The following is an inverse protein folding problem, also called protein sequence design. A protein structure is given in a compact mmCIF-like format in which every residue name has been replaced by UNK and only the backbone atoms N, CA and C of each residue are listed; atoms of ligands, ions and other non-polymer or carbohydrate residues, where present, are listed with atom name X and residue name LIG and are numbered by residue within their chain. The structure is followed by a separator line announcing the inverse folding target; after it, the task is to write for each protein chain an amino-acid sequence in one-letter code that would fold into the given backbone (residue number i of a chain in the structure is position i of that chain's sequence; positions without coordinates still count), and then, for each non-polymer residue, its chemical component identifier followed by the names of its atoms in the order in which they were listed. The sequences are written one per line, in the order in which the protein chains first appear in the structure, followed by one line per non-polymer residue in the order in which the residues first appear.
data_IF_252997842998
#
_entry.id   IF_252997842998
#
_cell.length_a   1.000
_cell.length_b   1.000
_cell.length_c   1.000
_cell.angle_alpha   90.00
_cell.angle_beta   90.00
_cell.angle_gamma   90.00
#
_symmetry.space_group_name_H-M   'P 1'
#
loop_
_entity.id
_entity.type
_entity.pdbx_description
1 polymer ?
#
# COMPACT_ATOMS: atom_id res chain seq x y z
N UNK A 1 -6.91 11.01 1.67
CA UNK A 1 -6.54 11.10 3.07
C UNK A 1 -6.51 10.09 3.49
N UNK A 2 -8.17 9.30 3.50
CA UNK A 2 -8.36 8.49 4.64
C UNK A 2 -7.15 6.78 4.63
N UNK A 3 -7.12 6.64 3.17
CA UNK A 3 -5.99 5.41 3.00
C UNK A 3 -4.97 5.06 2.99
N UNK A 4 -4.43 6.50 3.20
CA UNK A 4 -2.88 6.83 3.36
C UNK A 4 -2.03 6.83 4.93
N UNK A 5 -3.07 7.48 5.85
CA UNK A 5 -2.78 6.86 7.10
C UNK A 5 -3.23 5.19 7.08
N UNK A 6 -4.11 4.73 6.57
CA UNK A 6 -4.65 3.31 7.51
C UNK A 6 -3.59 2.31 6.75
N UNK A 7 -2.96 2.80 5.58
CA UNK A 7 -1.57 1.63 5.11
C UNK A 7 -0.64 1.62 5.77
N UNK A 8 -0.13 3.31 6.30
CA UNK A 8 0.54 3.02 7.29
C UNK A 8 0.63 2.42 8.38
N UNK A 9 -0.36 2.31 9.35
CA UNK A 9 -1.08 1.82 10.32
C UNK A 9 -1.28 0.06 10.31
N UNK A 10 -0.82 -0.51 8.99
CA UNK A 10 -1.53 -1.83 8.35
C UNK A 10 0.12 -2.46 9.22
N UNK A 11 1.09 -1.22 8.09
CA UNK A 11 2.42 -1.73 8.00
C UNK A 11 2.85 -1.40 9.48
N UNK A 12 2.49 -0.56 10.19
CA UNK A 12 3.09 -0.72 11.90
C UNK A 12 2.53 -2.01 12.27
N UNK A 13 1.17 -2.58 12.18
CA UNK A 13 0.96 -3.73 12.83
C UNK A 13 1.63 -4.93 11.99
N UNK A 14 2.13 -4.80 11.29
CA UNK A 14 3.37 -6.34 10.87
C UNK A 14 2.49 -6.26 9.55
N UNK A 15 1.86 -5.86 8.65
CA UNK A 15 1.21 -6.63 7.95
C UNK A 15 2.66 -5.88 6.28
N UNK A 16 2.93 -7.13 6.19
CA UNK A 16 4.44 -6.92 4.96
C UNK A 16 3.75 -7.19 3.55
N UNK A 17 2.68 -7.52 2.88
CA UNK A 17 2.30 -7.59 2.15
C UNK A 17 0.67 -7.19 1.47
N UNK A 18 0.48 -7.10 0.84
CA UNK A 18 -1.09 -6.00 0.03
C UNK A 18 -1.39 -7.52 -1.25
N UNK A 19 -2.45 -7.60 -0.98
CA UNK A 19 -2.93 -8.68 -2.12
C UNK A 19 -4.30 -7.64 -2.69
N UNK A 20 -4.82 -8.18 -3.84
CA UNK A 20 -6.17 -7.14 -4.65
C UNK A 20 -7.48 -8.64 -4.09
N UNK A 21 -8.24 -7.54 -3.71
CA UNK A 21 -9.48 -8.83 -3.16
C UNK A 21 -9.69 -9.29 -4.62
N UNK A 22 -10.44 -10.66 -3.71
CA UNK A 22 -10.87 -11.92 -4.80
C UNK A 22 -11.89 -11.70 -5.95
N UNK A 23 -12.99 -10.79 -5.25
CA UNK A 23 -13.99 -9.97 -5.75
C UNK A 23 -14.24 -8.76 -6.24
N UNK A 24 -13.45 -8.23 -7.42
CA UNK A 24 -13.34 -7.38 -7.95
C UNK A 24 -14.32 -6.20 -8.38
N UNK A 25 -15.71 -6.81 -8.04
CA UNK A 25 -16.74 -5.66 -8.60
C UNK A 25 -17.14 -4.22 -7.95
N UNK A 26 -16.79 -3.99 -6.19
CA UNK A 26 -16.86 -2.77 -5.62
C UNK A 26 -14.94 -2.55 -5.13
N UNK A 27 -13.84 -3.25 -5.42
CA UNK A 27 -12.90 -3.10 -4.80
C UNK A 27 -11.29 -3.33 -5.95
N UNK A 28 -11.63 -3.17 -7.07
CA UNK A 28 -10.86 -3.29 -8.00
C UNK A 28 -9.98 -1.63 -8.22
N UNK A 29 -10.73 -1.12 -8.89
CA UNK A 29 -10.03 0.29 -8.98
C UNK A 29 -9.29 0.71 -7.86
N UNK A 30 -9.86 0.56 -6.42
CA UNK A 30 -9.33 0.80 -4.77
C UNK A 30 -7.95 0.28 -4.77
N UNK A 31 -7.73 -1.01 -5.54
CA UNK A 31 -6.54 -1.72 -5.02
C UNK A 31 -5.45 -0.98 -6.15
N UNK A 32 -5.33 -0.86 -7.15
CA UNK A 32 -4.84 -0.63 -7.89
C UNK A 32 -4.18 1.12 -7.72
N UNK A 33 -5.37 1.52 -7.32
CA UNK A 33 -4.91 3.39 -6.53
C UNK A 33 -4.36 2.80 -4.98
N UNK A 34 -4.40 2.22 -4.30
CA UNK A 34 -4.01 1.70 -3.23
C UNK A 34 -2.30 1.40 -3.46
N UNK A 35 -1.78 0.93 -4.41
CA UNK A 35 -0.41 0.44 -4.86
C UNK A 35 -0.16 1.42 -5.39
N UNK A 36 -0.44 2.35 -6.25
CA UNK A 36 0.27 3.64 -6.31
C UNK A 36 0.35 4.89 -5.18
N UNK A 37 -0.42 4.53 -4.20
CA UNK A 37 0.37 5.77 -2.73
C UNK A 37 1.22 5.03 -1.90
N UNK A 38 1.19 3.51 -2.20
CA UNK A 38 2.36 2.59 -1.47
C UNK A 38 3.64 3.09 -2.13
N UNK A 39 3.46 3.14 -3.39
CA UNK A 39 4.47 3.48 -3.84
C UNK A 39 5.21 5.32 -3.96
N UNK A 40 3.91 5.83 -4.02
CA UNK A 40 4.33 7.16 -3.15
C UNK A 40 4.60 7.42 -2.30
N UNK A 41 4.54 6.70 -1.44
CA UNK A 41 4.72 6.95 0.07
C UNK A 41 6.48 6.45 0.15
N UNK A 42 7.10 5.44 -0.56
CA UNK A 42 8.00 4.54 -0.78
C UNK A 42 8.79 5.63 -1.45
N UNK A 43 8.69 6.38 -2.39
CA UNK A 43 9.30 7.51 -3.04
C UNK A 43 9.53 8.60 -2.26
N UNK A 44 8.76 8.82 -1.13
CA UNK A 44 8.74 10.04 -0.03
C UNK A 44 9.94 9.47 1.02
N UNK A 45 10.49 8.21 1.00
CA UNK A 45 10.89 7.72 2.41
C UNK A 45 10.13 7.44 3.53
N UNK A 46 8.96 6.97 3.48
CA UNK A 46 8.13 6.80 4.16
C UNK A 46 8.09 5.47 4.67
N UNK A 47 7.93 4.51 3.80
CA UNK A 47 8.06 3.08 3.67
C UNK A 47 8.73 2.53 2.14
N UNK A 48 9.55 1.34 2.54
CA UNK A 48 10.24 0.47 2.15
C UNK A 48 8.54 -0.71 1.32
N UNK A 49 8.98 -0.80 -0.42
CA UNK A 49 8.38 -1.63 -0.35
C UNK A 49 9.08 -2.80 -1.91
N UNK A 50 8.82 -3.89 -2.36
CA UNK A 50 9.31 -4.28 -3.32
C UNK A 50 8.31 -4.12 -4.69
N UNK A 51 8.70 -4.77 -5.42
CA UNK A 51 7.90 -4.74 -6.76
C UNK A 51 6.66 -5.25 -6.73
N UNK A 52 5.54 -4.04 -7.20
CA UNK A 52 4.30 -4.51 -7.69
C UNK A 52 4.30 -5.61 -8.39
N UNK A 53 3.33 -6.82 -8.07
CA UNK A 53 3.48 -7.80 -9.03
C UNK A 53 1.85 -7.10 -9.92
N UNK A 54 1.91 -7.03 -11.43
CA UNK A 54 1.38 -6.53 -12.18
C UNK A 54 0.43 -7.85 -12.44
N UNK A 55 -1.02 -7.49 -12.48
CA UNK A 55 -2.45 -8.30 -12.67
C UNK A 55 -2.77 -8.06 -14.15
N UNK A 56 -3.89 -8.47 -14.33
CA UNK A 56 -4.47 -8.49 -15.84
C UNK A 56 -4.96 -7.63 -16.07
N UNK A 57 -4.70 -6.45 -16.96
CA UNK A 57 -5.70 -5.63 -17.41
C UNK A 57 -6.80 -5.30 -17.58
N UNK A 58 -7.78 -6.48 -17.74
CA UNK A 58 -9.44 -6.71 -17.66
C UNK A 58 -9.94 -6.29 -15.98
N UNK A 59 -8.84 -6.53 -15.34
CA UNK A 59 -9.70 -6.42 -13.79
C UNK A 59 -9.26 -6.24 -13.16
N UNK A 60 -7.41 -5.69 -12.53
CA UNK A 60 -6.61 -5.22 -12.05
C UNK A 60 -5.11 -4.86 -12.54
N UNK A 61 -4.76 -3.13 -12.26
CA UNK A 61 -3.25 -3.23 -13.12
C UNK A 61 -2.15 -4.00 -11.81
N UNK A 62 -2.70 -3.86 -10.94
CA UNK A 62 -1.53 -4.84 -9.92
C UNK A 62 -2.51 -5.63 -8.70
N UNK A 63 -1.88 -7.02 -8.62
CA UNK A 63 -2.86 -8.13 -8.10
C UNK A 63 -1.89 -8.29 -6.75
N UNK A 64 -0.07 -7.59 -6.64
CA UNK A 64 0.43 -7.53 -5.10
C UNK A 64 1.32 -6.78 -5.24
N UNK A 65 1.70 -6.25 -3.67
CA UNK A 65 2.76 -5.83 -3.37
C UNK A 65 3.12 -6.44 -2.16
N UNK A 66 4.62 -6.58 -2.03
CA UNK A 66 5.06 -7.37 -1.09
C UNK A 66 6.61 -6.42 -0.27
N UNK A 67 7.02 -7.02 0.59
CA UNK A 67 8.38 -6.19 1.42
C UNK A 67 8.03 -4.82 1.77
N UNK A 68 6.68 -4.57 2.74
CA UNK A 68 6.52 -3.61 3.32
C UNK A 68 7.11 -3.86 4.11
N UNK A 69 7.63 -2.50 4.53
CA UNK A 69 8.44 -1.87 6.28
C UNK A 69 8.07 -0.91 6.26
N UNK A 70 7.67 0.12 7.45
CA UNK A 70 7.99 1.78 7.91
C UNK A 70 9.50 1.92 7.70
N UNK A 71 9.78 2.99 7.31
CA UNK A 71 10.52 3.78 8.13
C UNK A 71 10.65 4.26 9.13
N UNK A 72 12.19 4.61 9.84
CA UNK A 72 11.70 5.55 10.86
C UNK A 72 11.36 6.81 10.67
N UNK A 73 11.01 7.56 9.89
CA UNK A 73 11.09 8.97 9.12
C UNK A 73 9.28 8.46 8.99
N UNK A 74 8.21 7.59 8.31
CA UNK A 74 7.26 6.84 8.31
C UNK A 74 6.76 6.56 9.42
N UNK A 75 7.38 6.22 10.55
CA UNK A 75 7.30 6.03 12.14
C UNK A 75 6.81 7.38 12.48
N UNK A 76 7.63 8.19 12.54
CA UNK A 76 7.29 9.44 13.46
C UNK A 76 6.24 10.09 12.62
N UNK A 77 6.42 10.35 11.27
CA UNK A 77 5.19 10.68 10.67
C UNK A 77 3.65 10.23 11.48
N UNK A 78 3.55 8.85 11.35
CA UNK A 78 2.19 8.24 12.04
C UNK A 78 2.16 8.88 13.06
N UNK A 79 3.21 8.85 14.28
CA UNK A 79 2.73 9.02 15.34
C UNK A 79 2.49 10.79 15.71
N UNK A 80 2.83 11.54 14.45
CA UNK A 80 2.39 13.15 14.49
C UNK A 80 1.52 13.01 13.89
N UNK A 81 0.66 12.44 13.06
CA UNK A 81 -0.18 12.57 12.63
C UNK A 81 -1.53 11.75 13.93
N UNK A 82 -1.51 10.67 15.13
CA UNK A 82 -2.28 10.71 15.86
C UNK A 82 -2.67 11.51 16.57
#
# INVERSE_FOLDING_TARGET
MVYLIGVLQRVAQGETALYAPRNPGESGENFSELIEHVLALSRRGMLTSGEPRVGNRNTNQYVSIDNLSLTEEGRRWLESAR
#
